data_IF_765245582894
#
_entry.id   IF_765245582894
#
_cell.length_a   1.000
_cell.length_b   1.000
_cell.length_c   1.000
_cell.angle_alpha   90.00
_cell.angle_beta   90.00
_cell.angle_gamma   90.00
#
_symmetry.space_group_name_H-M   'P 1'
#
loop_
_entity.id
_entity.type
_entity.pdbx_description
1 polymer ?
#
# COMPACT_ATOMS: atom_id res chain seq x y z
N UNK A 1 5.94 -6.29 24.72
CA UNK A 1 7.00 -5.54 23.50
C UNK A 1 5.80 -5.87 22.34
N UNK A 2 4.86 -5.97 22.09
CA UNK A 2 3.48 -5.96 21.23
C UNK A 2 3.02 -4.84 20.84
N UNK A 3 2.77 -4.21 21.63
CA UNK A 3 1.33 -2.98 21.93
C UNK A 3 1.91 -1.36 21.25
N UNK A 4 3.53 -1.18 21.21
CA UNK A 4 3.48 0.03 20.75
C UNK A 4 3.48 -0.14 19.00
N UNK A 5 3.50 -1.12 18.90
CA UNK A 5 3.97 -1.26 17.31
C UNK A 5 2.62 -0.74 16.69
N UNK A 6 1.72 -1.45 17.28
CA UNK A 6 0.26 -1.57 16.58
C UNK A 6 -0.57 -0.07 16.55
N UNK A 7 0.07 0.93 17.44
CA UNK A 7 -0.25 2.48 17.95
C UNK A 7 0.31 2.90 16.30
N UNK A 8 1.47 3.06 16.25
CA UNK A 8 2.17 3.42 15.34
C UNK A 8 1.27 3.75 13.79
N UNK A 9 1.36 1.64 13.46
CA UNK A 9 0.66 1.96 12.20
C UNK A 9 -0.71 1.87 11.86
N UNK A 10 -1.61 2.22 13.15
CA UNK A 10 -2.99 2.89 13.06
C UNK A 10 -3.07 4.30 12.67
N UNK A 11 -2.21 5.10 13.63
CA UNK A 11 -1.75 7.00 13.05
C UNK A 11 -1.55 6.90 11.77
N UNK A 12 -0.32 6.15 10.65
CA UNK A 12 -0.51 6.32 9.31
C UNK A 12 -1.39 5.71 8.54
N UNK A 13 -1.99 5.35 8.97
CA UNK A 13 -3.10 4.83 7.67
C UNK A 13 -3.95 5.45 7.78
N UNK A 14 -4.98 6.03 9.17
CA UNK A 14 -5.91 7.32 9.30
C UNK A 14 -5.45 8.22 8.68
N UNK A 15 -4.16 8.44 8.58
CA UNK A 15 -3.51 9.86 7.97
C UNK A 15 -3.26 10.11 6.89
N UNK A 16 -3.15 8.78 6.04
CA UNK A 16 -3.31 9.23 4.56
C UNK A 16 -5.26 8.82 3.66
N UNK A 17 -6.36 8.18 5.05
CA UNK A 17 -7.62 8.39 4.63
C UNK A 17 -7.83 9.63 5.12
N UNK A 18 -7.62 10.25 6.13
CA UNK A 18 -7.97 11.23 6.52
C UNK A 18 -7.42 12.69 5.71
N UNK A 19 -6.46 12.63 4.68
CA UNK A 19 -5.73 13.87 4.04
C UNK A 19 -6.69 13.55 2.66
N UNK A 20 -6.67 12.22 2.02
CA UNK A 20 -7.71 12.30 1.33
C UNK A 20 -8.84 12.82 1.00
N UNK A 21 -9.42 12.52 2.43
CA UNK A 21 -10.72 13.05 2.38
C UNK A 21 -10.91 14.61 2.56
N UNK A 22 -9.82 15.28 3.53
CA UNK A 22 -10.15 16.85 3.42
C UNK A 22 -9.54 17.28 2.19
N UNK A 23 -8.76 16.59 0.79
CA UNK A 23 -7.74 17.16 0.06
C UNK A 23 -8.65 15.98 -1.44
N UNK A 24 -9.74 16.18 -1.61
CA UNK A 24 -10.22 15.09 -2.19
C UNK A 24 -9.56 15.33 -4.29
N UNK A 25 -9.50 17.00 -4.17
CA UNK A 25 -8.99 17.26 -5.78
C UNK A 25 -7.61 16.90 -6.12
N UNK A 26 -6.82 17.16 -4.92
CA UNK A 26 -5.54 17.11 -5.07
C UNK A 26 -5.37 15.60 -5.48
N UNK A 27 -6.08 14.41 -4.54
CA UNK A 27 -5.96 12.92 -4.31
C UNK A 27 -6.32 12.49 -5.89
N UNK A 28 -7.37 12.77 -6.46
CA UNK A 28 -7.84 12.66 -7.68
C UNK A 28 -6.69 13.01 -8.82
N UNK A 29 -5.92 14.64 -9.08
CA UNK A 29 -4.73 15.00 -9.63
C UNK A 29 -3.34 13.61 -9.13
N UNK A 30 -3.52 13.08 -8.44
CA UNK A 30 -2.09 12.16 -7.35
C UNK A 30 -2.72 10.82 -8.31
N UNK A 31 -3.48 10.50 -7.71
CA UNK A 31 -4.37 8.62 -8.09
C UNK A 31 -5.67 8.79 -8.58
N UNK A 32 -5.58 9.66 -9.35
CA UNK A 32 -6.67 9.22 -10.11
C UNK A 32 -6.59 8.99 -11.58
N UNK A 33 -7.59 9.57 -12.82
CA UNK A 33 -7.08 9.33 -13.82
C UNK A 33 -6.36 9.73 -14.73
N UNK A 34 -5.36 9.06 -15.42
CA UNK A 34 -4.00 9.98 -16.33
C UNK A 34 -5.28 11.11 -17.08
N UNK A 35 -4.21 12.01 -16.56
CA UNK A 35 -4.68 13.32 -17.89
C UNK A 35 -3.97 13.48 -18.99
N UNK A 36 -5.12 13.11 -20.02
CA UNK A 36 -4.47 12.33 -21.46
C UNK A 36 -3.27 13.83 -22.26
N UNK A 37 -2.26 13.26 -22.55
CA UNK A 37 -1.24 14.20 -22.92
C UNK A 37 0.04 14.74 -22.05
N UNK A 38 -0.31 13.80 -20.91
CA UNK A 38 0.76 14.35 -20.04
C UNK A 38 1.50 13.47 -19.47
N UNK A 39 2.81 13.44 -19.82
CA UNK A 39 3.86 12.93 -18.90
C UNK A 39 4.48 13.96 -18.01
N UNK A 40 4.25 13.14 -16.96
CA UNK A 40 5.28 13.83 -15.68
C UNK A 40 7.07 13.80 -15.81
N UNK A 41 7.83 14.48 -15.59
CA UNK A 41 8.80 15.49 -15.58
C UNK A 41 9.54 14.74 -14.70
N UNK A 42 10.72 14.23 -15.23
CA UNK A 42 12.33 13.12 -14.34
C UNK A 42 12.31 13.97 -13.07
N UNK A 43 11.98 14.66 -12.70
CA UNK A 43 12.08 15.59 -10.95
C UNK A 43 11.27 15.24 -10.48
N UNK A 44 10.08 14.58 -10.86
CA UNK A 44 8.62 14.44 -10.05
C UNK A 44 8.85 13.03 -9.38
N UNK A 45 9.57 12.16 -10.18
CA UNK A 45 9.81 10.83 -9.36
C UNK A 45 10.32 10.58 -7.82
N UNK A 46 11.37 11.41 -7.35
CA UNK A 46 11.77 11.33 -6.21
C UNK A 46 10.37 11.68 -5.39
N UNK A 47 9.59 12.75 -5.45
CA UNK A 47 8.11 12.86 -4.83
C UNK A 47 7.68 11.50 -4.76
N UNK A 48 6.98 11.24 -6.37
CA UNK A 48 6.15 10.21 -6.70
C UNK A 48 6.31 8.36 -5.96
N UNK A 49 8.02 8.45 -5.63
CA UNK A 49 8.35 7.33 -5.09
C UNK A 49 8.11 7.24 -3.27
N UNK A 50 7.73 8.47 -2.68
CA UNK A 50 8.05 8.61 -1.30
C UNK A 50 7.01 7.35 -0.61
N UNK A 51 5.45 7.16 -1.18
CA UNK A 51 4.72 6.67 -0.62
C UNK A 51 4.90 4.66 -0.44
N UNK A 52 5.24 4.68 -2.18
CA UNK A 52 5.58 3.00 -2.36
C UNK A 52 6.54 2.81 -1.67
N UNK A 53 8.06 3.53 -1.11
CA UNK A 53 9.35 3.08 -0.37
C UNK A 53 8.87 2.82 0.90
N UNK A 54 7.53 4.31 1.70
CA UNK A 54 7.49 3.95 3.21
C UNK A 54 6.69 2.63 3.03
N UNK A 55 5.80 1.97 2.59
CA UNK A 55 5.11 0.94 2.61
C UNK A 55 6.34 -0.66 2.54
N UNK A 56 7.07 -0.27 1.59
CA UNK A 56 7.92 -1.35 1.14
C UNK A 56 8.92 -1.22 2.24
N UNK A 57 9.55 0.05 2.99
CA UNK A 57 10.35 -0.15 4.16
C UNK A 57 9.48 -0.76 5.39
N UNK A 58 8.17 -0.53 5.97
CA UNK A 58 7.47 -1.75 6.65
C UNK A 58 7.64 -3.23 6.40
N UNK A 59 7.50 -3.39 5.09
CA UNK A 59 8.01 -5.27 4.61
C UNK A 59 9.53 -5.30 5.20
N UNK A 60 10.20 -4.43 4.64
CA UNK A 60 11.68 -4.55 4.71
C UNK A 60 12.22 -4.58 6.69
N UNK A 61 11.46 -3.78 7.61
CA UNK A 61 11.78 -3.96 8.71
C UNK A 61 10.85 -4.93 9.42
N UNK A 62 9.70 -5.56 8.91
CA UNK A 62 9.14 -6.71 9.40
C UNK A 62 10.07 -8.11 9.13
N UNK A 63 11.01 -7.73 8.20
CA UNK A 63 12.02 -8.64 7.75
C UNK A 63 12.77 -9.07 8.61
N UNK A 64 13.56 -7.82 8.61
CA UNK A 64 14.61 -7.60 9.59
C UNK A 64 14.38 -7.58 11.30
N UNK A 65 13.41 -7.49 11.72
CA UNK A 65 13.02 -7.93 12.91
C UNK A 65 12.41 -9.23 13.11
N UNK A 66 12.42 -10.07 12.18
CA UNK A 66 11.74 -11.06 12.57
C UNK A 66 10.11 -11.73 12.48
N UNK A 67 9.74 -10.23 12.47
CA UNK A 67 8.25 -10.12 12.32
C UNK A 67 7.58 -10.64 11.29
N UNK A 68 7.75 -10.90 10.10
CA UNK A 68 7.47 -11.25 9.09
C UNK A 68 8.19 -12.51 8.24
N UNK A 69 7.73 -13.56 7.89
CA UNK A 69 8.33 -14.35 7.43
C UNK A 69 8.07 -15.09 6.14
N UNK A 70 8.80 -15.46 5.44
CA UNK A 70 8.86 -15.88 3.97
C UNK A 70 7.61 -16.73 3.41
N UNK A 71 6.95 -17.19 4.67
CA UNK A 71 5.80 -18.87 4.41
C UNK A 71 4.85 -17.47 3.50
N UNK A 72 4.97 -17.17 2.38
CA UNK A 72 3.80 -16.98 1.64
C UNK A 72 3.23 -17.88 0.44
N UNK A 73 2.20 -17.75 0.10
CA UNK A 73 1.97 -18.81 -1.21
C UNK A 73 2.77 -18.66 -2.57
N UNK A 74 3.66 -19.79 -2.49
CA UNK A 74 4.41 -19.50 -4.36
C UNK A 74 3.19 -19.94 -4.92
N UNK A 75 2.83 -19.20 -6.01
CA UNK A 75 1.51 -19.29 -6.85
C UNK A 75 1.54 -17.68 -7.40
N UNK A 76 2.97 -17.05 -7.89
CA UNK A 76 3.18 -16.43 -8.76
C UNK A 76 3.15 -16.87 -10.51
N UNK A 77 2.41 -16.55 -10.99
CA UNK A 77 2.48 -16.71 -12.76
C UNK A 77 4.04 -16.28 -12.88
N UNK A 78 4.71 -16.89 -14.16
CA UNK A 78 6.06 -16.80 -14.47
C UNK A 78 6.00 -15.55 -14.99
N UNK A 79 5.97 -14.67 -15.59
CA UNK A 79 5.58 -13.40 -15.97
C UNK A 79 5.87 -12.53 -14.99
N UNK A 80 4.63 -12.94 -14.72
CA UNK A 80 4.59 -11.75 -13.32
C UNK A 80 5.93 -11.96 -12.44
N UNK A 81 6.29 -12.91 -12.04
CA UNK A 81 7.61 -13.26 -11.40
C UNK A 81 8.90 -12.81 -11.88
N UNK A 82 9.19 -12.78 -13.46
CA UNK A 82 10.01 -12.50 -14.08
C UNK A 82 10.15 -10.60 -13.87
N UNK A 83 8.95 -10.37 -13.38
CA UNK A 83 8.91 -8.83 -13.30
C UNK A 83 8.80 -8.70 -12.01
N UNK A 84 8.82 -9.32 -11.16
CA UNK A 84 8.92 -8.80 -9.64
C UNK A 84 10.49 -9.61 -9.51
N UNK A 85 10.75 -10.40 -9.72
CA UNK A 85 12.32 -10.27 -9.92
C UNK A 85 13.32 -8.88 -10.62
N UNK A 86 13.07 -8.66 -11.81
CA UNK A 86 13.87 -7.31 -12.32
C UNK A 86 13.42 -5.89 -11.12
N UNK A 87 12.63 -5.92 -10.60
CA UNK A 87 12.51 -5.00 -9.69
C UNK A 87 12.63 -5.13 -8.13
N UNK A 88 13.25 -6.33 -8.20
CA UNK A 88 13.74 -6.74 -6.59
C UNK A 88 15.15 -6.31 -6.74
N UNK A 89 15.91 -7.15 -7.83
CA UNK A 89 17.16 -6.87 -7.93
C UNK A 89 17.84 -5.55 -7.85
N UNK A 90 16.91 -4.72 -8.85
CA UNK A 90 17.42 -3.14 -8.83
C UNK A 90 16.69 -2.06 -7.85
N UNK A 91 16.23 -2.63 -6.62
CA UNK A 91 15.45 -1.13 -6.01
C UNK A 91 15.27 -2.09 -4.64
N UNK A 92 15.21 -3.21 -4.57
CA UNK A 92 15.03 -4.26 -3.27
C UNK A 92 15.38 -5.64 -3.18
N UNK A 93 16.63 -5.41 -2.90
CA UNK A 93 17.47 -7.18 -3.30
C UNK A 93 17.14 -7.50 -1.15
N UNK A 94 16.58 -6.81 -0.40
CA UNK A 94 16.28 -7.36 0.87
C UNK A 94 15.12 -8.18 0.67
N UNK A 95 14.19 -7.78 -0.05
CA UNK A 95 13.24 -8.21 0.36
C UNK A 95 12.95 -9.63 -0.94
N UNK A 96 12.49 -10.58 0.68
CA UNK A 96 11.84 -12.09 -0.40
C UNK A 96 10.45 -11.76 -1.34
N UNK A 97 10.52 -11.91 -2.69
CA UNK A 97 9.57 -12.01 -3.80
C UNK A 97 8.56 -11.92 -3.06
N UNK A 98 8.06 -13.40 -2.19
CA UNK A 98 7.09 -13.66 -1.65
C UNK A 98 6.03 -12.31 -0.95
N UNK A 99 7.00 -11.67 0.23
CA UNK A 99 6.72 -10.47 0.29
C UNK A 99 6.29 -9.27 -0.47
N UNK A 100 7.10 -9.26 -1.54
CA UNK A 100 7.00 -7.91 -2.74
C UNK A 100 5.69 -8.21 -2.93
N UNK A 101 4.86 -9.37 -3.26
CA UNK A 101 3.63 -9.73 -3.96
C UNK A 101 2.20 -9.28 -2.79
N UNK A 102 2.54 -9.69 -2.12
CA UNK A 102 1.78 -9.51 -0.47
C UNK A 102 2.04 -7.59 -0.06
N UNK A 103 3.02 -7.09 -0.66
CA UNK A 103 2.73 -5.98 -0.04
C UNK A 103 2.57 -5.14 -1.92
N UNK A 104 2.33 -5.76 -2.51
CA UNK A 104 2.02 -5.23 -3.74
C UNK A 104 0.31 -5.37 -3.79
N UNK A 105 -0.15 -5.93 -3.65
CA UNK A 105 -1.42 -6.33 -2.59
C UNK A 105 -1.95 -5.42 -1.75
N UNK A 106 -1.38 -5.49 -0.75
CA UNK A 106 -1.54 -4.56 0.25
C UNK A 106 -1.65 -2.96 -0.31
N UNK A 107 -0.99 -2.67 -1.23
CA UNK A 107 -0.72 -1.33 -1.46
C UNK A 107 -2.05 -0.93 -2.19
N UNK A 108 -2.11 -1.80 -3.38
CA UNK A 108 -3.59 -1.77 -4.10
C UNK A 108 -4.99 -1.93 -3.50
N UNK A 109 -4.79 -2.45 -2.18
CA UNK A 109 -6.03 -2.59 -1.66
C UNK A 109 -5.96 -1.32 -0.49
N UNK A 110 -5.24 -0.53 0.12
CA UNK A 110 -5.04 0.37 0.70
C UNK A 110 -5.54 1.58 -0.25
N UNK A 111 -4.92 1.70 -1.49
CA UNK A 111 -5.42 2.72 -2.09
C UNK A 111 -6.80 2.81 -2.85
N UNK A 112 -7.02 1.06 -3.32
CA UNK A 112 -8.62 0.92 -3.43
C UNK A 112 -9.32 1.69 -2.56
N UNK A 113 -9.25 1.14 -1.13
CA UNK A 113 -10.01 1.75 -0.13
C UNK A 113 -10.48 2.81 -0.38
N UNK A 114 -9.01 3.54 -0.03
CA UNK A 114 -9.16 5.45 0.07
C UNK A 114 -9.93 5.82 -1.15
N UNK A 115 -10.01 5.29 -2.24
CA UNK A 115 -10.42 5.73 -3.92
C UNK A 115 -11.81 5.69 -3.37
N UNK A 116 -12.33 4.33 -3.20
CA UNK A 116 -13.81 4.12 -3.03
C UNK A 116 -14.46 5.07 -2.18
N UNK A 117 -13.32 5.50 -0.90
CA UNK A 117 -14.03 6.34 0.27
C UNK A 117 -14.12 7.90 -0.54
N UNK A 118 -12.75 8.27 -0.91
CA UNK A 118 -12.69 9.85 -1.63
C UNK A 118 -13.97 9.93 -2.78
N UNK A 119 -14.33 8.83 -3.41
CA UNK A 119 -14.78 8.84 -4.65
C UNK A 119 -16.45 8.59 -4.32
N UNK A 120 -16.96 8.63 -3.13
CA UNK A 120 -18.38 8.12 -3.28
C UNK A 120 -18.61 6.88 -3.30
N UNK A 121 -18.01 5.42 -3.65
CA UNK A 121 -18.32 4.83 -4.04
C UNK A 121 -18.63 3.75 -2.86
N UNK A 122 -18.56 4.11 -1.26
CA UNK A 122 -19.15 3.57 0.15
C UNK A 122 -20.42 4.52 0.36
N UNK A 123 -21.26 5.71 -0.65
CA UNK A 123 -22.32 6.12 -0.28
C UNK A 123 -23.63 5.20 -0.47
N UNK A 124 -24.45 5.58 0.51
CA UNK A 124 -25.52 4.89 0.90
C UNK A 124 -25.51 3.14 0.97
N UNK A 125 -23.92 2.98 0.79
CA UNK A 125 -23.67 1.33 1.31
C UNK A 125 -22.80 1.00 2.76
N UNK A 126 -22.22 1.57 3.11
CA UNK A 126 -21.36 1.91 4.19
C UNK A 126 -21.59 3.23 5.54
N UNK A 127 -22.13 3.00 6.07
CA UNK A 127 -22.61 4.06 6.92
C UNK A 127 -21.22 4.38 8.05
N UNK A 128 -20.90 3.30 9.07
CA UNK A 128 -19.73 3.14 9.54
C UNK A 128 -18.14 2.97 8.55
N UNK A 129 -18.03 3.84 8.31
CA UNK A 129 -16.72 3.97 7.05
C UNK A 129 -15.41 3.71 8.00
N UNK A 130 -15.21 4.86 8.81
CA UNK A 130 -14.53 4.80 9.44
C UNK A 130 -13.73 3.37 10.13
N UNK A 131 -14.71 2.42 10.48
CA UNK A 131 -14.76 1.33 11.21
C UNK A 131 -14.68 0.18 10.14
N UNK A 132 -15.04 0.64 8.63
CA UNK A 132 -15.08 -0.63 8.00
C UNK A 132 -13.59 -0.25 7.24
N UNK A 133 -12.86 0.51 7.23
CA UNK A 133 -11.85 0.79 6.91
C UNK A 133 -10.74 0.30 7.82
N UNK A 134 -11.07 0.01 9.18
CA UNK A 134 -10.31 -0.24 10.00
C UNK A 134 -9.89 -1.75 10.05
N UNK A 135 -11.17 -2.44 9.94
CA UNK A 135 -11.68 -3.91 9.32
C UNK A 135 -10.90 -4.21 8.42
N UNK A 136 -10.60 -3.31 7.09
CA UNK A 136 -10.05 -3.80 5.28
C UNK A 136 -8.37 -3.60 5.97
N UNK A 137 -8.09 -2.65 6.39
CA UNK A 137 -6.77 -2.75 6.56
C UNK A 137 -6.28 -3.81 7.70
N UNK A 138 -7.13 -4.39 8.67
CA UNK A 138 -6.30 -5.48 9.42
C UNK A 138 -6.66 -6.70 8.71
N UNK A 139 -7.77 -6.76 7.67
CA UNK A 139 -7.33 -8.36 6.98
C UNK A 139 -6.78 -8.04 6.03
N UNK A 140 -6.22 -6.97 5.17
CA UNK A 140 -4.82 -6.56 4.79
C UNK A 140 -3.67 -7.03 5.65
N UNK A 141 -3.44 -6.56 6.39
CA UNK A 141 -2.64 -6.60 7.57
C UNK A 141 -1.75 -7.95 7.88
N UNK A 142 -3.13 -8.55 7.92
CA UNK A 142 -3.33 -10.44 8.40
C UNK A 142 -2.61 -10.94 6.66
N UNK A 143 -3.22 -10.34 5.82
CA UNK A 143 -3.09 -11.25 4.37
C UNK A 143 -1.30 -10.75 3.97
N UNK A 144 -0.78 -9.41 4.55
CA UNK A 144 0.67 -9.48 3.97
C UNK A 144 1.66 -9.94 5.25
N UNK A 145 1.10 -10.63 6.41
CA UNK A 145 1.71 -11.33 7.35
C UNK A 145 2.01 -10.41 8.35
N UNK A 146 1.86 -9.14 8.70
CA UNK A 146 2.04 -8.42 9.98
C UNK A 146 0.73 -8.96 10.92
#
# INVERSE_FOLDING_TARGET
MGLLRKRGDRVDRRRASSWALANPAEYALIFGSPVPGYTAPPDTLPAATRTPRALLQILIDGVRSGALSDTGPAGLPDDVRADFTRIREEHLPDLPEALMARGFLGRTHLFGAVSFEVFGQFDEVVEARDAYFDFQMRQVAELVGL
#
